data_IF_678258423595
#
_entry.id   IF_678258423595
#
_cell.length_a   1.000
_cell.length_b   1.000
_cell.length_c   1.000
_cell.angle_alpha   90.00
_cell.angle_beta   90.00
_cell.angle_gamma   90.00
#
_symmetry.space_group_name_H-M   'P 1'
#
loop_
_entity.id
_entity.type
_entity.pdbx_description
1 polymer ?
#
# COMPACT_ATOMS: atom_id res chain seq x y z
N UNK A 1 -11.64 -17.78 17.68
CA UNK A 1 -11.99 -16.81 17.44
C UNK A 1 -11.58 -15.34 16.82
N UNK A 2 -10.06 -15.42 16.95
CA UNK A 2 -9.24 -14.16 17.47
C UNK A 2 -8.49 -13.78 15.19
N UNK A 3 -7.84 -14.66 15.06
CA UNK A 3 -7.28 -14.07 14.15
C UNK A 3 -8.12 -13.44 12.88
N UNK A 4 -8.86 -14.33 12.33
CA UNK A 4 -9.15 -13.80 11.34
C UNK A 4 -10.46 -12.85 11.82
N UNK A 5 -10.98 -12.72 12.52
CA UNK A 5 -11.59 -11.38 13.53
C UNK A 5 -11.01 -9.91 13.53
N UNK A 6 -9.22 -10.42 14.08
CA UNK A 6 -8.62 -8.84 14.06
C UNK A 6 -7.84 -8.89 12.53
N UNK A 7 -7.87 -9.84 11.53
CA UNK A 7 -7.36 -9.26 10.52
C UNK A 7 -8.60 -8.14 9.75
N UNK A 8 -9.66 -8.59 9.84
CA UNK A 8 -10.90 -7.97 8.84
C UNK A 8 -11.02 -6.51 9.84
N UNK A 9 -10.74 -6.28 11.36
CA UNK A 9 -10.33 -5.27 11.39
C UNK A 9 -9.41 -4.18 11.36
N UNK A 10 -8.53 -4.99 11.49
CA UNK A 10 -7.13 -5.06 11.08
C UNK A 10 -7.19 -4.32 9.64
N UNK A 11 -8.10 -4.49 8.13
CA UNK A 11 -8.39 -3.90 7.18
C UNK A 11 -9.23 -2.97 6.64
N UNK A 12 -10.39 -2.73 8.04
CA UNK A 12 -10.95 -1.47 8.08
C UNK A 12 -10.24 -0.53 8.29
N UNK A 13 -9.79 -0.84 9.47
CA UNK A 13 -8.17 0.33 9.86
C UNK A 13 -7.93 0.96 8.47
N UNK A 14 -7.22 -0.10 8.03
CA UNK A 14 -6.76 0.19 6.51
C UNK A 14 -7.40 1.15 5.70
N UNK A 15 -8.37 0.34 5.14
CA UNK A 15 -9.31 1.13 4.50
C UNK A 15 -9.68 2.54 4.74
N UNK A 16 -9.82 2.67 6.00
CA UNK A 16 -10.19 4.55 6.71
C UNK A 16 -9.11 4.97 6.20
N UNK A 17 -8.18 4.74 6.44
CA UNK A 17 -6.33 5.60 6.48
C UNK A 17 -6.24 5.59 4.76
N UNK A 18 -6.68 4.91 3.79
CA UNK A 18 -6.25 4.79 2.14
C UNK A 18 -7.36 5.78 2.21
N UNK A 19 -8.35 5.97 2.88
CA UNK A 19 -9.57 7.04 2.26
C UNK A 19 -9.06 8.36 2.24
N UNK A 20 -8.03 8.40 3.27
CA UNK A 20 -7.92 10.10 4.13
C UNK A 20 -6.55 10.57 3.00
N UNK A 21 -6.24 9.57 2.50
CA UNK A 21 -4.91 9.83 1.70
C UNK A 21 -5.07 10.37 0.27
N UNK A 22 -6.61 10.02 -0.44
CA UNK A 22 -6.80 11.25 -1.65
C UNK A 22 -7.04 12.54 -0.82
N UNK A 23 -6.74 12.87 -0.11
CA UNK A 23 -7.52 14.45 0.33
C UNK A 23 -5.64 15.10 0.89
N UNK A 24 -4.85 13.92 1.34
CA UNK A 24 -3.81 14.53 1.70
C UNK A 24 -2.54 14.55 0.49
N UNK A 25 -3.00 13.94 -0.45
CA UNK A 25 -2.19 13.78 -1.88
C UNK A 25 -2.45 15.62 -2.23
N UNK A 26 -3.89 15.56 -2.13
CA UNK A 26 -4.27 16.98 -3.36
C UNK A 26 -3.95 18.00 -2.38
N UNK A 27 -3.65 17.95 -0.80
CA UNK A 27 -3.22 19.06 -0.03
C UNK A 27 -1.88 19.29 -0.17
N UNK A 28 -1.56 18.78 -0.85
CA UNK A 28 0.26 18.60 -1.25
C UNK A 28 0.56 19.33 -2.79
N UNK A 29 0.08 19.07 -3.58
CA UNK A 29 -0.33 19.61 -4.97
C UNK A 29 -0.28 21.00 -4.86
N UNK A 30 0.88 21.89 -5.25
CA UNK A 30 0.79 23.17 -4.94
C UNK A 30 0.07 24.35 -5.83
N UNK A 31 -0.96 25.03 -5.66
CA UNK A 31 -1.73 25.98 -6.12
C UNK A 31 -1.02 25.92 -7.96
N UNK A 32 0.43 26.31 -7.98
CA UNK A 32 1.15 27.00 -9.09
C UNK A 32 0.67 25.59 -10.37
N UNK A 33 0.24 26.12 -11.15
CA UNK A 33 -0.49 25.43 -12.42
C UNK A 33 1.13 24.70 -13.52
N UNK A 34 2.24 25.07 -13.26
CA UNK A 34 3.02 24.90 -14.12
C UNK A 34 4.08 23.68 -13.49
N UNK A 35 3.88 23.41 -12.40
CA UNK A 35 5.03 22.45 -11.82
C UNK A 35 4.15 21.05 -11.20
N UNK A 36 3.13 20.49 -11.90
CA UNK A 36 1.87 19.51 -12.03
C UNK A 36 2.43 17.76 -11.72
N UNK A 37 3.31 17.67 -12.64
CA UNK A 37 3.80 16.25 -12.86
C UNK A 37 5.22 15.92 -12.27
N UNK A 38 5.68 17.14 -11.61
CA UNK A 38 7.03 17.12 -11.13
C UNK A 38 7.57 17.07 -9.86
N UNK A 39 6.55 17.91 -9.11
CA UNK A 39 5.87 17.26 -7.74
C UNK A 39 5.23 16.63 -7.03
N UNK A 40 4.64 15.55 -7.75
CA UNK A 40 4.27 14.07 -7.71
C UNK A 40 5.47 12.95 -7.83
N UNK A 41 6.25 13.23 -8.67
CA UNK A 41 7.57 12.32 -8.02
C UNK A 41 8.47 12.58 -6.81
N UNK A 42 8.26 13.44 -6.98
CA UNK A 42 9.39 14.28 -5.67
C UNK A 42 8.75 13.75 -3.96
N UNK A 43 7.40 14.36 -3.80
CA UNK A 43 6.43 13.60 -3.12
C UNK A 43 6.24 12.01 -2.64
N UNK A 44 6.33 11.56 -4.13
CA UNK A 44 5.91 10.25 -3.93
C UNK A 44 7.26 9.51 -3.45
N UNK A 45 8.65 10.03 -4.14
CA UNK A 45 10.46 9.72 -3.27
C UNK A 45 10.06 9.62 -1.78
N UNK A 46 9.38 10.76 -1.78
CA UNK A 46 10.05 10.90 -0.27
C UNK A 46 8.83 10.31 0.95
N UNK A 47 7.48 9.86 0.55
CA UNK A 47 6.15 9.21 1.05
C UNK A 47 7.49 8.03 1.21
N UNK A 48 7.51 7.47 0.20
CA UNK A 48 8.32 5.59 -0.24
C UNK A 48 9.08 5.59 0.68
N UNK A 49 10.49 7.12 0.36
CA UNK A 49 11.65 6.55 1.28
C UNK A 49 11.57 6.75 3.00
N UNK A 50 10.58 7.61 3.29
CA UNK A 50 10.55 7.98 4.63
C UNK A 50 10.03 6.12 5.03
N UNK A 51 8.60 5.87 4.79
CA UNK A 51 7.80 4.85 4.97
C UNK A 51 9.04 3.55 4.81
N UNK A 52 10.04 3.45 3.93
CA UNK A 52 10.83 2.63 3.79
C UNK A 52 11.85 2.15 5.08
N UNK A 53 12.30 3.46 5.32
CA UNK A 53 13.17 4.31 6.59
C UNK A 53 12.94 3.50 7.79
N UNK A 54 11.38 3.75 8.14
CA UNK A 54 10.69 3.40 9.20
C UNK A 54 10.30 2.03 9.53
N UNK A 55 10.04 1.45 8.63
CA UNK A 55 9.66 0.04 8.39
C UNK A 55 10.98 -0.66 8.40
N UNK A 56 11.95 -0.13 7.76
CA UNK A 56 13.32 -0.91 8.02
C UNK A 56 14.23 -0.57 9.22
N UNK A 57 13.83 0.58 9.83
CA UNK A 57 14.33 0.37 11.31
C UNK A 57 13.92 -0.38 12.36
N UNK A 58 11.92 -0.33 12.07
CA UNK A 58 11.98 -1.26 12.50
C UNK A 58 11.83 -2.79 12.61
N UNK A 59 12.19 -3.58 11.61
CA UNK A 59 12.59 -4.44 11.17
C UNK A 59 13.92 -4.78 11.95
N UNK A 60 15.08 -4.09 11.49
CA UNK A 60 16.37 -4.25 12.25
C UNK A 60 16.71 -4.22 13.76
N UNK A 61 15.52 -3.39 14.66
CA UNK A 61 15.21 -3.44 15.55
C UNK A 61 14.99 -4.45 16.24
N UNK A 62 13.50 -5.05 15.75
CA UNK A 62 12.90 -6.51 15.92
C UNK A 62 14.04 -7.41 16.40
N UNK A 63 14.85 -7.54 15.21
CA UNK A 63 16.10 -8.86 15.07
C UNK A 63 17.32 -8.21 16.17
N UNK A 64 17.54 -7.14 16.44
CA UNK A 64 18.57 -6.86 17.33
C UNK A 64 18.11 -7.51 18.37
N UNK A 65 16.41 -7.08 18.97
CA UNK A 65 15.97 -7.19 20.14
C UNK A 65 15.96 -9.01 19.97
N UNK A 66 15.76 -9.61 19.38
CA UNK A 66 15.53 -11.18 19.11
C UNK A 66 16.62 -12.16 19.15
N UNK A 67 17.99 -11.53 18.53
CA UNK A 67 19.41 -11.57 19.10
C UNK A 67 20.32 -11.54 19.98
N UNK A 68 19.17 -10.85 21.33
CA UNK A 68 19.54 -10.66 22.43
C UNK A 68 18.81 -11.50 23.43
N UNK A 69 18.00 -12.18 22.79
CA UNK A 69 17.20 -12.74 23.65
C UNK A 69 17.57 -14.58 23.29
N UNK A 70 18.00 -14.93 22.13
CA UNK A 70 18.47 -16.07 21.84
C UNK A 70 19.46 -16.33 22.51
N UNK A 71 20.59 -16.40 23.65
CA UNK A 71 21.18 -16.17 24.27
C UNK A 71 20.88 -16.71 26.23
N UNK A 72 19.56 -16.09 26.13
CA UNK A 72 19.03 -16.78 27.64
C UNK A 72 18.18 -18.09 27.52
N UNK A 73 17.63 -18.28 25.99
CA UNK A 73 16.46 -19.28 25.67
C UNK A 73 17.37 -20.43 25.60
N UNK A 74 18.45 -19.98 25.03
CA UNK A 74 19.82 -21.43 24.86
C UNK A 74 19.82 -22.29 26.10
N UNK A 75 19.73 -21.72 27.09
CA UNK A 75 19.74 -22.05 28.78
C UNK A 75 18.63 -22.71 29.26
N UNK A 76 17.52 -22.54 28.69
CA UNK A 76 16.55 -22.92 29.13
C UNK A 76 15.39 -24.13 28.34
N UNK A 77 16.32 -24.48 27.30
CA UNK A 77 15.36 -25.51 26.75
C UNK A 77 16.46 -26.71 26.22
N UNK A 78 17.01 -27.33 26.75
CA UNK A 78 17.68 -28.70 27.11
C UNK A 78 16.85 -29.64 27.72
N UNK A 79 15.82 -29.19 28.09
CA UNK A 79 14.56 -30.06 28.91
C UNK A 79 13.44 -30.72 28.03
N UNK A 80 13.08 -30.25 27.08
CA UNK A 80 11.62 -30.37 26.49
C UNK A 80 11.55 -30.37 25.10
N UNK A 81 12.43 -31.20 24.50
CA UNK A 81 11.96 -30.69 22.58
C UNK A 81 12.13 -32.14 21.83
N UNK A 82 11.26 -33.16 22.65
CA UNK A 82 11.63 -34.61 21.87
C UNK A 82 9.94 -35.07 21.49
N UNK A 83 8.74 -34.31 22.01
CA UNK A 83 7.75 -34.79 22.01
C UNK A 83 6.62 -33.70 21.68
N UNK A 84 6.25 -33.41 20.69
CA UNK A 84 5.24 -32.37 19.71
C UNK A 84 5.62 -31.94 18.02
N UNK A 85 5.56 -33.46 17.11
CA UNK A 85 4.41 -33.45 16.44
C UNK A 85 3.94 -32.29 15.29
N UNK A 86 4.66 -32.22 14.45
CA UNK A 86 4.50 -32.20 13.01
C UNK A 86 2.69 -32.63 12.79
N UNK A 87 2.27 -31.50 12.73
CA UNK A 87 0.86 -30.65 11.98
C UNK A 87 1.53 -29.86 11.57
N UNK A 88 0.92 -29.53 9.85
CA UNK A 88 1.20 -28.70 9.12
C UNK A 88 2.44 -28.27 8.38
N UNK A 89 2.92 -28.97 7.25
CA UNK A 89 4.37 -28.67 6.89
C UNK A 89 3.98 -26.76 6.18
N UNK A 90 5.13 -26.25 6.40
CA UNK A 90 5.39 -24.58 6.19
C UNK A 90 4.73 -24.56 4.39
N UNK A 91 3.99 -23.72 3.83
CA UNK A 91 4.11 -23.84 2.78
C UNK A 91 5.30 -23.35 2.37
N UNK A 92 6.09 -23.83 1.00
CA UNK A 92 7.56 -24.16 0.55
C UNK A 92 8.05 -22.96 0.94
N UNK A 93 9.23 -22.67 1.24
CA UNK A 93 9.86 -21.32 1.35
C UNK A 93 10.39 -20.74 -0.17
N UNK A 94 9.71 -19.82 -0.58
CA UNK A 94 10.10 -19.04 -2.02
C UNK A 94 11.34 -19.19 -1.53
N UNK A 95 12.42 -19.58 -2.21
CA UNK A 95 13.54 -19.68 -2.45
C UNK A 95 13.98 -17.62 -2.92
N UNK A 96 15.21 -17.33 -2.35
CA UNK A 96 15.45 -15.96 -2.00
C UNK A 96 14.98 -15.00 -3.48
N UNK A 97 15.48 -15.94 -4.67
CA UNK A 97 14.80 -15.26 -6.31
C UNK A 97 13.37 -15.06 -5.75
N UNK A 98 12.31 -16.23 -5.90
CA UNK A 98 10.70 -15.92 -5.26
C UNK A 98 10.80 -14.68 -4.60
N UNK A 99 11.28 -14.75 -3.24
CA UNK A 99 10.84 -13.50 -2.56
C UNK A 99 11.40 -12.10 -2.73
N UNK A 100 12.09 -12.16 -4.03
CA UNK A 100 12.78 -10.81 -4.19
C UNK A 100 11.70 -11.00 -5.79
N UNK A 101 11.27 -11.28 -6.52
CA UNK A 101 10.86 -11.25 -7.20
C UNK A 101 9.19 -11.01 -7.29
N UNK A 102 8.76 -11.38 -6.10
CA UNK A 102 7.54 -11.34 -5.48
C UNK A 102 7.30 -10.02 -5.16
N UNK A 103 8.36 -9.53 -4.07
CA UNK A 103 8.05 -7.97 -3.93
C UNK A 103 8.69 -7.02 -5.54
N UNK A 104 9.18 -7.52 -6.11
CA UNK A 104 9.56 -6.30 -7.21
C UNK A 104 8.09 -6.29 -8.10
N UNK A 105 7.74 -7.67 -8.38
CA UNK A 105 6.32 -7.51 -9.34
C UNK A 105 5.36 -6.35 -8.47
N UNK A 106 5.06 -6.48 -6.87
CA UNK A 106 4.42 -6.16 -6.24
C UNK A 106 4.22 -4.92 -6.19
N UNK A 107 5.47 -4.37 -6.07
CA UNK A 107 6.37 -3.07 -6.15
C UNK A 107 5.79 -2.39 -7.51
N UNK A 108 6.06 -2.94 -8.45
CA UNK A 108 5.74 -2.49 -9.86
C UNK A 108 4.32 -1.84 -10.30
N UNK A 109 3.18 -2.66 -9.42
CA UNK A 109 2.45 -2.55 -9.82
C UNK A 109 1.71 -1.05 -8.33
N UNK A 110 1.96 -1.20 -7.30
CA UNK A 110 1.86 0.01 -6.43
C UNK A 110 2.51 0.51 -6.96
N UNK A 111 3.69 0.95 -7.48
CA UNK A 111 3.99 2.18 -7.89
C UNK A 111 3.40 2.74 -9.20
N UNK A 112 2.78 2.27 -10.22
CA UNK A 112 2.19 2.60 -11.21
C UNK A 112 0.77 3.32 -10.71
N UNK A 113 0.01 2.47 -9.80
CA UNK A 113 -1.16 2.51 -9.04
C UNK A 113 -1.21 4.07 -8.39
N UNK A 114 -0.13 4.19 -7.65
CA UNK A 114 0.51 5.44 -7.06
C UNK A 114 1.00 6.17 -7.93
N UNK A 115 1.62 6.30 -9.20
CA UNK A 115 2.18 7.32 -10.51
C UNK A 115 0.87 7.83 -10.70
N UNK A 116 -0.50 6.68 -11.74
CA UNK A 116 -1.38 7.12 -12.21
C UNK A 116 -2.68 7.85 -11.24
N UNK A 117 -2.62 7.81 -9.54
CA UNK A 117 -3.55 8.66 -8.64
C UNK A 117 -3.12 9.36 -8.77
N UNK A 118 -1.31 9.55 -8.22
CA UNK A 118 -1.20 11.33 -8.59
C UNK A 118 -0.78 12.21 -9.71
N UNK A 119 -0.75 11.71 -11.06
CA UNK A 119 -1.44 12.13 -11.90
C UNK A 119 -2.43 12.57 -12.15
N UNK A 120 -3.60 11.93 -11.66
CA UNK A 120 -5.08 11.68 -11.98
C UNK A 120 -5.80 12.88 -10.91
N UNK A 121 -5.21 12.51 -9.76
CA UNK A 121 -5.53 14.06 -9.27
C UNK A 121 -4.93 15.35 -8.85
N UNK A 122 -4.62 15.65 -10.54
CA UNK A 122 -3.85 16.84 -10.80
C UNK A 122 -5.36 17.16 -11.72
N UNK A 123 -5.63 16.64 -12.30
CA UNK A 123 -6.18 17.24 -13.29
C UNK A 123 -8.25 16.54 -12.74
N UNK A 124 -7.99 15.96 -11.92
CA UNK A 124 -9.44 15.88 -11.14
C UNK A 124 -9.39 16.23 -9.46
N UNK A 125 -10.87 16.25 -9.14
CA UNK A 125 -11.16 16.51 -7.79
C UNK A 125 -10.62 15.62 -6.87
N UNK A 126 -10.00 15.97 -5.17
CA UNK A 126 -9.86 14.78 -4.09
C UNK A 126 -11.04 14.06 -3.91
N UNK A 127 -12.66 14.20 -4.02
CA UNK A 127 -13.87 14.12 -4.03
C UNK A 127 -13.82 12.92 -5.35
N UNK A 128 -13.75 13.56 -6.87
CA UNK A 128 -13.95 12.36 -7.40
C UNK A 128 -12.73 11.39 -7.30
N UNK A 129 -11.52 11.93 -7.01
CA UNK A 129 -10.82 10.71 -6.97
C UNK A 129 -10.50 9.71 -6.08
N UNK A 130 -11.62 10.24 -4.72
CA UNK A 130 -11.84 9.20 -3.79
C UNK A 130 -13.28 8.32 -4.35
N UNK A 131 -13.99 9.27 -4.98
CA UNK A 131 -15.29 8.17 -5.61
C UNK A 131 -14.86 7.07 -6.52
N UNK A 132 -13.80 7.08 -7.30
CA UNK A 132 -13.24 6.36 -8.62
C UNK A 132 -12.18 5.39 -7.94
N UNK A 133 -11.20 5.95 -6.94
CA UNK A 133 -10.71 4.67 -6.16
C UNK A 133 -11.56 3.75 -5.58
N UNK A 134 -12.76 4.01 -4.79
CA UNK A 134 -13.13 3.23 -4.05
C UNK A 134 -14.18 1.99 -5.32
N UNK A 135 -14.17 2.09 -6.49
CA UNK A 135 -13.95 1.16 -7.64
C UNK A 135 -13.15 -0.22 -7.53
N UNK A 136 -11.82 -0.08 -6.86
CA UNK A 136 -10.91 -1.00 -6.48
C UNK A 136 -11.67 -2.13 -5.56
N UNK A 137 -12.88 -1.71 -4.48
CA UNK A 137 -13.62 -2.73 -3.90
C UNK A 137 -14.28 -3.80 -4.77
N UNK A 138 -14.71 -3.37 -6.86
CA UNK A 138 -15.25 -4.43 -7.40
C UNK A 138 -14.37 -4.99 -8.68
N UNK A 139 -13.04 -4.38 -8.28
CA UNK A 139 -11.95 -4.78 -9.07
C UNK A 139 -11.49 -5.84 -8.55
N UNK A 140 -10.97 -6.28 -7.01
CA UNK A 140 -10.80 -7.18 -6.58
C UNK A 140 -11.66 -8.45 -6.85
N UNK A 141 -12.87 -8.54 -6.13
CA UNK A 141 -13.50 -9.73 -6.59
C UNK A 141 -13.65 -9.89 -8.02
N UNK A 142 -13.81 -9.05 -9.17
CA UNK A 142 -13.74 -9.13 -10.69
C UNK A 142 -12.44 -10.01 -11.07
N UNK A 143 -11.48 -9.86 -10.67
CA UNK A 143 -10.29 -10.68 -10.73
C UNK A 143 -10.16 -12.25 -9.92
N UNK A 144 -10.91 -11.82 -8.65
CA UNK A 144 -10.97 -13.41 -7.68
C UNK A 144 -12.03 -14.20 -8.64
N UNK A 145 -12.99 -14.20 -9.53
CA UNK A 145 -13.67 -14.52 -10.01
C UNK A 145 -12.74 -15.36 -11.53
N UNK A 146 -11.72 -14.26 -12.30
CA UNK A 146 -10.94 -14.63 -13.28
C UNK A 146 -10.18 -15.76 -12.61
N UNK A 147 -9.51 -16.10 -11.18
CA UNK A 147 -8.88 -17.52 -10.35
C UNK A 147 -9.87 -18.52 -10.49
N UNK A 148 -11.04 -18.13 -10.80
CA UNK A 148 -12.27 -19.74 -10.30
C UNK A 148 -12.52 -19.44 -9.11
N UNK A 149 -12.31 -18.73 -8.01
CA UNK A 149 -12.92 -18.20 -7.11
C UNK A 149 -14.53 -17.66 -7.36
N UNK A 150 -15.19 -18.61 -6.46
CA UNK A 150 -17.30 -18.73 -6.47
C UNK A 150 -17.24 -17.43 -5.17
N UNK A 151 -17.32 -16.14 -5.70
CA UNK A 151 -17.96 -15.17 -4.63
C UNK A 151 -19.44 -15.32 -4.45
N UNK A 152 -20.01 -15.22 -2.91
CA UNK A 152 -21.19 -15.26 -2.77
C UNK A 152 -22.26 -13.59 -2.75
N UNK A 153 -23.20 -14.03 -3.19
CA UNK A 153 -24.08 -13.12 -3.70
C UNK A 153 -23.99 -11.86 -2.64
N UNK A 154 -23.66 -12.41 -1.17
CA UNK A 154 -23.95 -11.50 -0.48
C UNK A 154 -22.44 -10.30 -0.08
N UNK A 155 -21.46 -10.77 -1.08
CA UNK A 155 -20.41 -9.93 -1.01
C UNK A 155 -20.99 -9.07 -2.19
N UNK A 156 -21.27 -9.36 -3.26
CA UNK A 156 -21.70 -8.27 -4.55
C UNK A 156 -22.78 -7.17 -3.90
N UNK A 157 -23.98 -7.85 -2.77
CA UNK A 157 -24.53 -6.65 -2.25
C UNK A 157 -23.63 -5.96 -1.29
N UNK A 158 -22.56 -6.31 -0.47
CA UNK A 158 -21.87 -5.89 0.27
C UNK A 158 -20.74 -4.62 -0.54
N UNK A 159 -20.59 -5.00 -1.72
CA UNK A 159 -19.81 -4.31 -2.91
C UNK A 159 -21.12 -3.04 -3.08
N UNK A 160 -22.13 -3.09 -3.96
CA UNK A 160 -22.82 -2.46 -4.36
C UNK A 160 -23.26 -0.94 -2.84
N UNK A 161 -23.54 -1.55 -1.72
CA UNK A 161 -24.18 -0.66 -1.00
C UNK A 161 -22.44 0.05 -0.46
N UNK A 162 -21.49 -0.23 -0.48
CA UNK A 162 -20.13 0.44 0.01
C UNK A 162 -20.26 1.36 -1.29
N UNK A 163 -20.25 1.24 -2.44
CA UNK A 163 -20.29 1.76 -3.41
C UNK A 163 -21.44 2.92 -3.42
N UNK A 164 -22.46 2.55 -2.98
CA UNK A 164 -23.54 3.61 -3.01
C UNK A 164 -23.38 4.57 -1.71
N UNK A 165 -22.67 3.65 -1.17
CA UNK A 165 -22.14 5.05 0.34
C UNK A 165 -21.36 5.96 0.08
N UNK A 166 -20.59 5.43 -0.74
CA UNK A 166 -19.39 6.65 -1.41
C UNK A 166 -19.57 7.30 -2.30
N UNK A 167 -21.13 7.25 -3.04
CA UNK A 167 -21.41 8.11 -4.12
C UNK A 167 -22.00 8.99 -3.15
N UNK A 168 -23.17 9.05 -1.96
CA UNK A 168 -23.65 9.91 -1.57
C UNK A 168 -22.75 10.25 -0.31
N UNK A 169 -21.90 9.89 -0.03
CA UNK A 169 -20.75 10.61 0.78
C UNK A 169 -20.06 12.17 0.17
N UNK A 170 -19.87 11.61 -1.26
CA UNK A 170 -18.93 12.50 -2.11
C UNK A 170 -20.25 13.47 -2.64
N UNK A 171 -21.36 12.80 -2.86
CA UNK A 171 -22.30 13.15 -3.24
C UNK A 171 -22.46 13.51 -5.14
N UNK A 172 -23.63 13.68 -5.76
CA UNK A 172 -24.29 13.66 -7.09
C UNK A 172 -23.39 14.96 -8.22
N UNK A 173 -23.02 15.88 -7.51
CA UNK A 173 -21.96 17.32 -8.23
C UNK A 173 -21.11 16.48 -8.70
N UNK A 174 -20.36 15.51 -7.71
CA UNK A 174 -19.01 15.23 -7.97
C UNK A 174 -18.74 13.85 -9.63
N UNK A 175 -20.26 13.13 -9.16
CA UNK A 175 -20.30 12.02 -10.30
C UNK A 175 -20.95 12.70 -11.80
N UNK A 176 -21.13 13.94 -11.89
CA UNK A 176 -21.36 14.87 -13.03
C UNK A 176 -19.94 15.49 -13.16
N UNK A 177 -19.11 15.47 -12.64
CA UNK A 177 -17.60 15.94 -12.96
C UNK A 177 -16.57 14.37 -13.28
N UNK A 178 -16.85 14.00 -12.42
CA UNK A 178 -15.95 12.61 -12.13
C UNK A 178 -16.11 11.32 -13.77
N UNK A 179 -16.76 11.68 -15.06
CA UNK A 179 -17.18 10.81 -15.89
C UNK A 179 -16.59 11.27 -17.48
N UNK A 180 -15.59 12.06 -17.35
CA UNK A 180 -15.09 12.48 -18.91
C UNK A 180 -13.63 13.09 -18.87
N UNK A 181 -13.02 13.54 -17.84
CA UNK A 181 -11.83 14.40 -17.58
C UNK A 181 -10.27 13.54 -17.65
N UNK A 182 -9.56 13.37 -18.20
CA UNK A 182 -8.07 13.08 -18.50
C UNK A 182 -7.99 12.12 -17.07
N UNK A 183 -7.97 13.13 -15.92
CA UNK A 183 -7.74 12.69 -14.98
C UNK A 183 -8.63 11.90 -14.01
N UNK A 184 -10.13 11.57 -14.42
CA UNK A 184 -10.86 10.61 -14.13
C UNK A 184 -10.24 9.15 -14.18
N UNK A 185 -10.14 9.20 -15.47
CA UNK A 185 -9.68 7.92 -16.40
C UNK A 185 -8.54 7.22 -16.24
N UNK A 186 -7.36 8.29 -15.14
CA UNK A 186 -6.08 8.01 -14.80
C UNK A 186 -6.48 7.39 -13.27
N UNK A 187 -7.45 7.60 -12.73
CA UNK A 187 -7.93 7.08 -11.05
C UNK A 187 -8.79 6.12 -10.84
N UNK A 188 -9.69 5.99 -11.99
CA UNK A 188 -9.95 4.92 -12.92
C UNK A 188 -9.12 3.47 -12.75
N UNK A 189 -7.90 4.04 -13.81
CA UNK A 189 -6.61 3.12 -14.08
C UNK A 189 -5.95 2.65 -12.63
N UNK A 190 -5.82 3.94 -11.67
CA UNK A 190 -5.28 3.18 -10.56
C UNK A 190 -5.97 2.21 -9.77
N UNK A 191 -7.28 2.71 -9.86
CA UNK A 191 -8.45 2.04 -8.91
C UNK A 191 -7.67 0.28 -9.35
N UNK A 192 -8.18 0.20 -10.90
CA UNK A 192 -7.46 -1.03 -11.42
C UNK A 192 -6.42 -1.94 -10.75
N UNK A 193 -5.03 -0.86 -10.93
CA UNK A 193 -3.93 -1.15 -10.61
C UNK A 193 -3.65 -1.68 -9.07
N UNK A 194 -4.41 -0.67 -8.69
CA UNK A 194 -4.64 -1.44 -6.93
C UNK A 194 -5.25 -2.72 -6.64
N UNK A 195 -6.32 -3.22 -7.19
CA UNK A 195 -7.09 -4.02 -7.35
C UNK A 195 -6.10 -5.20 -8.01
N UNK A 196 -5.20 -5.34 -8.75
CA UNK A 196 -4.57 -6.26 -9.36
C UNK A 196 -3.68 -5.77 -8.14
N UNK A 197 -2.52 -5.25 -7.78
CA UNK A 197 -1.33 -5.35 -6.28
C UNK A 197 -2.52 -5.94 -5.58
N UNK A 198 -3.47 -6.01 -5.19
CA UNK A 198 -4.17 -6.52 -4.19
C UNK A 198 -4.08 -7.86 -4.19
N UNK A 199 -5.02 -8.02 -4.99
CA UNK A 199 -4.77 -9.52 -5.80
C UNK A 199 -3.50 -10.16 -5.89
N UNK A 200 -2.66 -10.09 -5.90
CA UNK A 200 -1.42 -10.71 -6.22
C UNK A 200 -0.72 -10.79 -4.86
N UNK A 201 -0.97 -9.25 -3.83
CA UNK A 201 -0.37 -9.45 -2.33
C UNK A 201 -1.26 -10.38 -1.55
N UNK A 202 -2.43 -10.82 -1.92
CA UNK A 202 -2.71 -12.03 -1.36
C UNK A 202 -2.37 -13.13 -1.50
N UNK A 203 -1.83 -13.42 -2.67
CA UNK A 203 -1.29 -14.97 -2.69
C UNK A 203 0.13 -14.96 -2.36
N UNK A 204 0.51 -13.61 -2.71
CA UNK A 204 2.28 -13.66 -2.10
C UNK A 204 2.27 -13.92 -0.58
N UNK A 205 1.30 -13.10 0.12
CA UNK A 205 1.53 -12.81 1.34
C UNK A 205 1.54 -14.22 1.88
N UNK A 206 0.71 -14.90 1.65
CA UNK A 206 0.15 -16.44 1.57
C UNK A 206 1.03 -17.58 1.86
N UNK A 207 2.47 -17.23 0.75
CA UNK A 207 3.40 -17.95 0.37
C UNK A 207 4.41 -17.08 1.24
N UNK A 208 4.27 -15.94 1.90
CA UNK A 208 5.69 -15.52 2.74
C UNK A 208 5.32 -16.21 4.24
N UNK A 209 6.23 -16.38 5.00
CA UNK A 209 6.15 -16.88 5.93
C UNK A 209 6.02 -15.80 7.29
N UNK A 210 5.29 -15.84 8.20
CA UNK A 210 4.57 -15.36 9.06
C UNK A 210 5.87 -13.77 9.40
N UNK A 211 6.84 -14.38 9.93
CA UNK A 211 8.06 -13.91 10.44
C UNK A 211 9.02 -12.82 9.06
N UNK A 212 8.50 -13.02 8.13
CA UNK A 212 9.27 -12.56 6.86
C UNK A 212 8.53 -11.60 6.59
N UNK A 213 7.20 -11.34 6.88
CA UNK A 213 6.46 -10.12 6.16
C UNK A 213 6.65 -8.88 6.40
N UNK A 214 7.59 -8.58 7.41
CA UNK A 214 7.74 -7.28 7.54
C UNK A 214 8.71 -6.65 6.64
N UNK A 215 9.44 -8.01 6.80
CA UNK A 215 11.20 -7.52 5.82
C UNK A 215 10.67 -7.45 4.09
N UNK A 216 9.24 -8.50 3.74
CA UNK A 216 8.94 -8.37 2.59
C UNK A 216 8.17 -7.18 2.42
N UNK A 217 7.57 -6.30 3.15
CA UNK A 217 7.02 -4.83 3.47
C UNK A 217 7.98 -4.44 3.07
N UNK A 218 8.89 -4.14 3.70
CA UNK A 218 9.91 -3.40 3.63
C UNK A 218 10.58 -3.06 2.08
N UNK A 219 10.92 -4.46 1.59
CA UNK A 219 11.66 -4.80 0.64
C UNK A 219 10.67 -4.24 -0.77
N UNK A 220 9.29 -4.36 -0.55
CA UNK A 220 8.53 -4.08 -1.43
C UNK A 220 8.21 -2.19 -1.50
N UNK A 221 8.64 -1.25 -0.07
CA UNK A 221 8.40 -0.17 -0.17
C UNK A 221 9.88 0.29 -0.79
N UNK A 222 11.19 -0.88 -0.72
CA UNK A 222 12.51 -0.15 -1.07
C UNK A 222 12.34 -0.27 -2.74
N UNK A 223 11.79 -1.52 -3.03
CA UNK A 223 11.82 -1.10 -4.81
C UNK A 223 10.85 -0.18 -5.13
N UNK A 224 9.44 0.36 -4.58
CA UNK A 224 8.56 1.45 -4.76
C UNK A 224 9.83 2.94 -4.52
N UNK A 225 10.18 2.77 -3.69
CA UNK A 225 11.10 3.86 -3.46
C UNK A 225 11.72 4.34 -4.87
N UNK A 226 13.07 2.49 -5.16
CA UNK A 226 13.89 3.06 -5.99
C UNK A 226 13.30 3.80 -7.33
N UNK A 227 11.91 2.93 -7.70
CA UNK A 227 10.83 3.11 -9.12
C UNK A 227 10.85 4.78 -8.88
N UNK A 228 10.50 5.53 -7.87
CA UNK A 228 10.19 6.55 -7.86
C UNK A 228 11.27 7.44 -7.87
N UNK A 229 12.48 6.93 -7.31
CA UNK A 229 13.41 7.76 -7.37
C UNK A 229 14.17 8.03 -9.05
N UNK A 230 14.21 7.17 -10.04
CA UNK A 230 14.46 6.86 -11.27
C UNK A 230 13.00 7.47 -12.02
N UNK A 231 12.01 7.68 -11.62
CA UNK A 231 11.23 8.80 -12.23
C UNK A 231 11.79 9.83 -11.61
N UNK A 232 11.60 10.27 -11.16
CA UNK A 232 12.24 11.87 -10.05
C UNK A 232 12.94 12.12 -11.14
N UNK A 233 14.57 11.16 -11.48
CA UNK A 233 15.96 11.37 -12.53
C UNK A 233 14.98 11.33 -14.05
N UNK A 234 14.11 10.35 -14.06
CA UNK A 234 13.93 10.90 -15.36
C UNK A 234 13.30 12.09 -16.02
N UNK A 235 12.72 12.90 -15.04
CA UNK A 235 11.89 14.33 -14.78
C UNK A 235 13.35 15.53 -15.01
N UNK A 236 14.27 14.81 -14.57
CA UNK A 236 15.63 15.93 -14.62
C UNK A 236 15.59 16.92 -13.68
N UNK A 237 15.04 16.48 -12.32
CA UNK A 237 15.57 17.04 -11.49
C UNK A 237 16.94 17.03 -10.86
N UNK A 238 17.19 18.13 -10.77
CA UNK A 238 18.65 18.43 -10.08
C UNK A 238 19.13 18.98 -8.89
N UNK A 239 19.86 17.97 -8.05
CA UNK A 239 20.19 17.98 -6.29
C UNK A 239 20.02 19.85 -6.20
N UNK A 240 20.02 20.53 -6.55
CA UNK A 240 19.75 22.22 -6.55
C UNK A 240 18.09 22.29 -6.36
N UNK A 241 17.77 21.82 -7.48
CA UNK A 241 16.52 22.09 -6.96
C UNK A 241 15.93 21.47 -6.17
N UNK A 242 15.88 19.97 -6.10
CA UNK A 242 15.18 19.45 -5.11
C UNK A 242 16.09 19.77 -3.55
N UNK A 243 16.78 20.48 -3.13
CA UNK A 243 17.44 21.14 -1.85
C UNK A 243 16.69 22.62 -1.95
N UNK A 244 16.33 23.04 -3.03
CA UNK A 244 15.58 24.45 -3.29
C UNK A 244 13.61 24.52 -2.69
N UNK A 245 13.44 23.19 -3.19
CA UNK A 245 11.95 22.55 -2.94
C UNK A 245 12.06 22.20 -1.47
N UNK A 246 12.88 21.45 -1.15
CA UNK A 246 12.22 20.61 -0.11
C UNK A 246 13.13 22.03 1.23
N UNK A 247 13.69 23.24 0.76
CA UNK A 247 13.88 24.29 1.61
C UNK A 247 12.36 25.33 1.61
N UNK A 248 11.88 25.71 0.80
CA UNK A 248 10.01 26.21 0.59
C UNK A 248 9.24 25.54 0.83
N UNK A 249 9.08 24.17 0.97
CA UNK A 249 8.11 23.25 2.01
C UNK A 249 8.01 23.99 3.62
N UNK A 250 6.71 24.26 3.89
CA UNK A 250 7.02 25.01 5.48
C UNK A 250 6.60 23.56 6.37
N UNK A 251 6.16 24.06 7.71
CA UNK A 251 6.02 22.88 8.87
C UNK A 251 4.49 22.28 8.47
N UNK A 252 3.76 22.45 7.99
CA UNK A 252 2.48 21.70 7.41
C UNK A 252 2.45 20.67 6.56
N UNK A 253 3.79 20.65 5.65
CA UNK A 253 3.91 19.79 4.46
C UNK A 253 4.48 18.88 4.97
N UNK A 254 5.96 19.67 5.73
CA UNK A 254 6.56 18.43 6.51
C UNK A 254 5.79 17.19 7.66
N UNK A 255 4.53 18.05 7.90
CA UNK A 255 3.94 16.69 8.59
C UNK A 255 3.19 16.11 8.21
N UNK A 256 2.47 16.68 6.69
CA UNK A 256 1.67 15.75 6.03
C UNK A 256 2.30 14.57 5.42
N UNK A 257 3.74 14.65 4.59
CA UNK A 257 4.44 13.95 4.38
C UNK A 257 4.88 12.87 5.06
N UNK A 258 5.51 13.16 6.56
CA UNK A 258 5.84 12.33 7.35
C UNK A 258 4.10 11.41 7.54
N UNK A 259 3.46 12.08 7.96
CA UNK A 259 1.97 11.30 8.16
C UNK A 259 1.86 10.29 6.72
N UNK A 260 1.97 10.49 5.95
CA UNK A 260 1.82 9.77 4.59
C UNK A 260 2.68 8.64 4.58
N UNK A 261 4.11 8.91 4.98
CA UNK A 261 5.14 8.10 4.81
C UNK A 261 4.70 7.05 5.96
N UNK A 262 4.72 7.37 7.15
CA UNK A 262 4.06 6.57 8.76
C UNK A 262 3.16 5.58 8.56
N UNK A 263 1.97 6.46 8.64
CA UNK A 263 0.64 5.82 8.68
C UNK A 263 -0.05 5.66 7.31
N UNK A 264 -0.02 5.96 6.72
CA UNK A 264 -1.05 5.84 5.42
C UNK A 264 -0.20 4.64 4.09
N UNK A 265 1.32 4.89 4.77
CA UNK A 265 1.93 3.72 3.86
C UNK A 265 2.57 2.59 4.27
N UNK A 266 3.51 2.81 5.48
CA UNK A 266 4.68 2.19 6.19
C UNK A 266 3.62 1.29 6.58
N UNK A 267 2.52 1.67 7.65
CA UNK A 267 1.30 1.34 8.79
C UNK A 267 0.82 0.43 7.68
N UNK A 268 -0.03 0.83 6.65
CA UNK A 268 -0.94 0.49 6.15
C UNK A 268 -0.65 -0.81 5.32
N UNK A 269 0.65 -0.39 4.30
CA UNK A 269 0.90 -1.77 3.20
C UNK A 269 1.20 -3.19 4.18
N UNK A 270 2.01 -2.93 5.28
CA UNK A 270 2.55 -3.94 6.61
C UNK A 270 1.32 -4.67 6.90
N UNK A 271 -0.13 -3.36 7.42
CA UNK A 271 -1.50 -4.18 7.89
C UNK A 271 -2.04 -4.81 6.84
N UNK A 272 -2.33 -4.50 5.94
CA UNK A 272 -2.49 -5.01 4.49
C UNK A 272 -2.14 -6.10 4.45
N UNK A 273 -0.80 -6.42 4.37
CA UNK A 273 -0.14 -7.78 3.81
C UNK A 273 -0.15 -9.11 5.28
N UNK A 274 -0.49 -8.36 6.27
CA UNK A 274 -1.07 -9.01 6.92
C UNK A 274 -2.17 -9.31 7.46
N UNK A 275 -3.39 -8.52 6.54
CA UNK A 275 -4.28 -9.28 6.60
C UNK A 275 -5.02 -10.15 5.52
N UNK A 276 -4.04 -10.05 4.59
CA UNK A 276 -4.94 -10.70 3.20
C UNK A 276 -4.06 -12.23 3.34
N UNK A 277 -3.06 -12.55 4.48
CA UNK A 277 -2.82 -13.96 5.06
C UNK A 277 -4.31 -14.66 5.29
N UNK A 278 -5.18 -14.57 6.50
CA UNK A 278 -6.15 -14.41 6.76
C UNK A 278 -7.46 -14.61 6.16
N UNK A 279 -7.43 -13.39 5.49
CA UNK A 279 -8.80 -12.93 4.51
C UNK A 279 -8.80 -12.48 3.08
N UNK A 280 -9.52 -13.47 2.30
CA UNK A 280 -9.37 -13.07 0.74
C UNK A 280 -9.52 -11.39 -0.11
N UNK A 281 -8.62 -11.11 -0.71
CA UNK A 281 -8.72 -10.06 -1.39
C UNK A 281 -10.18 -9.80 -1.26
#
# INVERSE_FOLDING_TARGET
LNERSSSLALLNVVTMLFGSNQVLIKTMETDDATSGAVDCALCMTMRFGIATLALGAAVFAGRAVASTQRPLAATATSTQADVQDQAAAPPRSAGIRGFLSGAAELSVWLFLGFLAQAVGLEYTTASAGALLGSLTVVVVPLLSLWDGRRIADCTWLSVGLALLGSLLFVGPGALAGALGGFGDGLEVLSAVLFGVQLWRCEKIARSVPEDKLPEFTCLQLAFVTLLSCACLASEGWTFSGLTETLASWQSAEWTQIVVMGLVTTAFCLWAEAQALRNVDA
#
